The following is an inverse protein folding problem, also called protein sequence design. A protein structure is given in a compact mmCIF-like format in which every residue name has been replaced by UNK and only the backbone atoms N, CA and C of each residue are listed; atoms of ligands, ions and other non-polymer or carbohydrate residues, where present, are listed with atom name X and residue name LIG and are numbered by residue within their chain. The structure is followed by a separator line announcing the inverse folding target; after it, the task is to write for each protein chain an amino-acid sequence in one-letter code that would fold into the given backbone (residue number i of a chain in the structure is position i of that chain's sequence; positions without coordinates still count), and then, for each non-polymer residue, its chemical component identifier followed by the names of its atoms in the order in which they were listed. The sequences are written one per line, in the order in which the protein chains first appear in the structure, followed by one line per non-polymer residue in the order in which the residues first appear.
data_IF_379857925375
#
_entry.id   IF_379857925375
#
_cell.length_a   1.000
_cell.length_b   1.000
_cell.length_c   1.000
_cell.angle_alpha   90.00
_cell.angle_beta   90.00
_cell.angle_gamma   90.00
#
_symmetry.space_group_name_H-M   'P 1'
#
loop_
_entity.id
_entity.type
_entity.pdbx_description
1 polymer ?
#
# COMPACT_ATOMS: atom_id res chain seq x y z
N UNK A 1 56.68 73.68 18.44
CA UNK A 1 58.02 73.94 19.55
C UNK A 1 58.21 72.06 19.75
N UNK A 2 59.25 71.61 18.74
CA UNK A 2 59.69 70.70 19.47
C UNK A 2 59.65 68.86 19.20
N UNK A 3 59.54 68.58 18.54
CA UNK A 3 60.52 67.16 18.23
C UNK A 3 60.71 66.29 19.16
N UNK A 4 60.95 65.31 18.43
CA UNK A 4 61.94 63.61 18.63
C UNK A 4 61.01 62.61 19.23
N UNK A 5 60.82 61.32 19.36
CA UNK A 5 61.50 60.47 18.30
C UNK A 5 61.27 59.33 18.12
N UNK A 6 61.57 58.59 16.51
CA UNK A 6 61.21 57.55 16.69
C UNK A 6 62.24 56.31 17.34
N UNK A 7 61.95 55.31 17.41
CA UNK A 7 62.31 53.79 17.35
C UNK A 7 61.78 53.09 18.07
N UNK A 8 62.06 51.62 17.20
CA UNK A 8 61.55 50.45 17.39
C UNK A 8 59.82 49.87 17.66
N UNK A 9 59.73 49.41 16.87
CA UNK A 9 57.98 48.59 16.52
C UNK A 9 59.36 47.40 15.25
N UNK A 10 59.91 47.10 15.33
CA UNK A 10 59.97 45.59 14.07
C UNK A 10 60.63 44.19 14.61
N UNK A 11 60.39 43.29 15.65
CA UNK A 11 60.58 42.24 16.03
C UNK A 11 59.47 41.64 16.55
N UNK A 12 58.28 41.81 16.67
CA UNK A 12 57.08 41.17 17.26
C UNK A 12 55.76 40.45 16.03
N UNK A 13 56.03 40.66 15.13
CA UNK A 13 55.43 40.02 14.27
C UNK A 13 55.59 38.81 13.24
N UNK A 14 56.49 37.95 13.45
CA UNK A 14 56.86 37.06 12.82
C UNK A 14 56.24 35.73 13.43
N UNK A 15 56.43 35.17 14.62
CA UNK A 15 55.59 34.57 15.50
C UNK A 15 53.91 34.45 15.50
N UNK A 16 53.02 35.27 15.17
CA UNK A 16 51.96 35.00 15.39
C UNK A 16 51.07 34.02 14.30
N UNK A 17 51.89 34.26 13.02
CA UNK A 17 51.33 33.67 11.47
C UNK A 17 51.87 32.14 11.34
N UNK A 18 52.80 31.63 12.25
CA UNK A 18 52.90 30.05 11.83
C UNK A 18 51.85 29.15 12.71
N UNK A 19 51.44 29.80 14.04
CA UNK A 19 50.37 29.11 14.94
C UNK A 19 49.22 28.69 14.48
N UNK A 20 48.60 29.72 13.32
CA UNK A 20 47.64 30.41 12.91
C UNK A 20 47.19 29.03 11.21
N UNK A 21 48.48 28.56 10.73
CA UNK A 21 48.16 27.57 9.75
C UNK A 21 48.37 26.60 9.95
N UNK A 22 48.43 25.87 11.31
CA UNK A 22 48.99 24.48 11.42
C UNK A 22 47.16 24.20 12.46
N UNK A 23 46.23 24.99 12.98
CA UNK A 23 45.62 24.71 13.17
C UNK A 23 44.16 24.42 12.06
N UNK A 24 44.15 25.24 10.91
CA UNK A 24 43.40 25.29 10.10
C UNK A 24 43.66 23.64 9.13
N UNK A 25 44.73 23.07 8.75
CA UNK A 25 45.25 22.04 8.28
C UNK A 25 44.47 20.82 9.28
N UNK A 26 44.32 20.74 10.85
CA UNK A 26 43.66 20.13 11.53
C UNK A 26 42.17 19.75 11.32
N UNK A 27 41.28 20.88 11.00
CA UNK A 27 40.23 21.04 11.17
C UNK A 27 39.68 20.88 9.71
N UNK A 28 40.20 20.45 8.65
CA UNK A 28 39.92 20.05 7.27
C UNK A 28 40.19 18.79 7.03
N UNK A 29 40.60 18.25 7.78
CA UNK A 29 41.16 16.44 8.43
C UNK A 29 39.82 15.86 8.87
N UNK A 30 39.15 16.52 10.11
CA UNK A 30 37.90 15.74 10.45
C UNK A 30 36.50 15.88 9.85
N UNK A 31 36.49 16.33 8.54
CA UNK A 31 35.34 16.64 7.90
C UNK A 31 35.04 15.73 6.56
N UNK A 32 36.32 14.74 6.63
CA UNK A 32 36.59 13.46 5.21
C UNK A 32 36.09 12.33 5.88
N UNK A 33 35.45 11.95 7.27
CA UNK A 33 35.28 11.07 7.68
C UNK A 33 33.90 10.23 7.81
N UNK A 34 33.26 11.12 6.96
CA UNK A 34 31.50 10.66 7.14
C UNK A 34 30.65 10.49 5.61
N UNK A 35 31.23 9.84 5.02
CA UNK A 35 31.18 8.90 3.67
C UNK A 35 31.97 7.70 3.34
N UNK A 36 31.89 6.76 4.35
CA UNK A 36 32.87 5.29 4.26
C UNK A 36 31.44 4.75 3.54
N UNK A 37 31.48 4.77 1.94
CA UNK A 37 30.19 3.48 1.31
C UNK A 37 29.98 2.34 2.05
N UNK A 38 29.15 2.10 2.61
CA UNK A 38 27.98 1.01 3.21
C UNK A 38 29.05 -0.29 2.47
N UNK A 39 30.00 -0.85 3.77
CA UNK A 39 30.38 -2.22 2.83
C UNK A 39 29.34 -3.26 3.01
N UNK A 40 29.40 -3.50 1.20
CA UNK A 40 28.67 -4.24 0.93
C UNK A 40 28.96 -6.00 1.94
N UNK A 41 28.10 -6.44 2.33
CA UNK A 41 28.47 -7.83 2.91
C UNK A 41 27.61 -7.12 4.66
N UNK A 42 27.37 -6.61 4.74
CA UNK A 42 26.73 -6.11 6.37
C UNK A 42 25.70 -5.78 6.62
N UNK A 43 24.32 -6.67 7.52
CA UNK A 43 22.98 -6.66 7.92
C UNK A 43 23.35 -5.41 9.11
N UNK A 44 23.08 -4.34 8.85
CA UNK A 44 22.61 -2.57 9.87
C UNK A 44 22.55 -3.50 11.34
N UNK A 45 23.64 -3.23 12.21
CA UNK A 45 23.23 -3.51 13.51
C UNK A 45 22.99 -4.86 14.24
N UNK A 46 23.58 -5.98 12.79
CA UNK A 46 23.28 -7.39 12.99
C UNK A 46 21.65 -7.93 12.69
N UNK A 47 20.68 -6.85 13.41
CA UNK A 47 19.53 -7.60 12.74
C UNK A 47 18.58 -6.63 11.72
N UNK A 48 17.78 -7.38 10.51
CA UNK A 48 16.82 -6.81 9.60
C UNK A 48 16.06 -6.46 10.36
N UNK A 49 15.14 -5.36 10.61
CA UNK A 49 14.21 -4.58 11.31
C UNK A 49 12.82 -3.95 9.94
N UNK A 50 11.84 -4.44 10.57
CA UNK A 50 10.86 -4.82 9.15
C UNK A 50 9.78 -3.73 10.42
N UNK A 51 8.83 -2.71 9.94
CA UNK A 51 8.21 -2.00 10.49
C UNK A 51 6.65 -2.39 9.70
N UNK A 52 5.68 -3.10 10.15
CA UNK A 52 4.57 -2.99 9.90
C UNK A 52 3.25 -2.21 10.53
N UNK A 53 3.08 -1.28 9.82
CA UNK A 53 2.74 -0.03 10.01
C UNK A 53 0.45 0.06 9.10
N UNK A 54 -0.32 0.09 10.39
CA UNK A 54 -1.74 -0.11 9.65
C UNK A 54 -2.68 0.77 10.96
N UNK A 55 -4.09 0.29 10.29
CA UNK A 55 -5.08 0.44 11.19
C UNK A 55 -5.22 -0.61 12.01
N UNK A 56 -4.99 -0.61 13.06
CA UNK A 56 -5.18 -1.79 14.21
C UNK A 56 -6.63 -1.75 14.61
N UNK A 57 -7.31 -0.89 14.87
CA UNK A 57 -8.40 -0.68 15.67
C UNK A 57 -9.77 0.17 14.87
N UNK A 58 -9.31 0.69 13.98
CA UNK A 58 -10.32 1.46 13.24
C UNK A 58 -10.85 0.91 12.38
N UNK A 59 -11.74 1.28 10.91
CA UNK A 59 -12.42 0.91 10.83
C UNK A 59 -11.88 -0.20 9.34
N UNK A 60 -10.55 -0.42 8.70
CA UNK A 60 -9.64 -1.28 8.13
C UNK A 60 -8.99 -2.36 9.24
N UNK A 61 -9.46 -2.26 10.29
CA UNK A 61 -8.61 -3.11 10.97
C UNK A 61 -8.73 -4.66 10.50
N UNK A 62 -10.35 -5.29 10.38
CA UNK A 62 -10.44 -6.28 9.88
C UNK A 62 -9.94 -6.71 8.03
N UNK A 63 -9.34 -5.53 7.55
CA UNK A 63 -8.69 -5.97 6.42
C UNK A 63 -7.44 -6.04 6.15
N UNK A 64 -6.38 -5.31 7.68
CA UNK A 64 -5.33 -5.20 7.34
C UNK A 64 -4.88 -6.01 8.98
N UNK A 65 -4.83 -4.95 10.29
CA UNK A 65 -4.60 -4.86 11.48
C UNK A 65 -3.72 -5.62 11.77
N UNK A 66 -3.72 -6.69 12.82
CA UNK A 66 -3.31 -7.53 12.99
C UNK A 66 -3.24 -8.70 12.33
N UNK A 67 -3.66 -8.90 11.57
CA UNK A 67 -3.85 -10.13 10.37
C UNK A 67 -2.74 -9.67 10.03
N UNK A 68 -2.16 -8.42 9.37
CA UNK A 68 -0.99 -8.01 8.75
C UNK A 68 0.23 -8.31 9.34
N UNK A 69 0.55 -7.89 10.47
CA UNK A 69 1.26 -8.37 11.26
C UNK A 69 2.11 -10.16 11.49
N UNK A 70 0.77 -10.64 11.47
CA UNK A 70 0.60 -11.74 11.77
C UNK A 70 1.30 -13.22 10.44
N UNK A 71 0.69 -12.15 8.78
CA UNK A 71 0.63 -12.55 7.90
C UNK A 71 2.85 -11.87 7.46
N UNK A 72 3.15 -11.09 8.53
CA UNK A 72 4.39 -11.06 8.05
C UNK A 72 5.43 -11.63 8.88
N UNK A 73 5.13 -12.11 10.15
CA UNK A 73 5.52 -12.99 10.87
C UNK A 73 6.03 -14.55 10.49
N UNK A 74 5.01 -14.88 9.81
CA UNK A 74 4.62 -15.79 8.98
C UNK A 74 5.84 -16.20 7.59
N UNK A 75 5.80 -15.30 6.94
CA UNK A 75 7.04 -14.89 6.11
C UNK A 75 8.42 -15.02 6.22
N UNK A 76 8.76 -14.37 8.12
CA UNK A 76 10.14 -14.00 8.28
C UNK A 76 10.19 -15.78 8.97
N UNK A 77 9.48 -16.51 9.86
CA UNK A 77 9.27 -18.39 10.16
C UNK A 77 9.52 -19.13 8.49
N UNK A 78 9.05 -18.53 7.62
CA UNK A 78 9.48 -19.31 6.26
C UNK A 78 10.59 -19.02 5.37
N UNK A 79 10.83 -17.79 5.58
CA UNK A 79 12.75 -17.24 5.33
C UNK A 79 13.21 -17.89 6.48
N UNK A 80 13.26 -17.73 7.49
CA UNK A 80 14.25 -18.26 8.57
C UNK A 80 14.69 -19.61 8.31
N UNK A 81 13.31 -20.97 7.83
CA UNK A 81 13.97 -21.72 7.25
C UNK A 81 15.35 -22.24 6.71
N UNK A 82 15.22 -21.53 5.58
CA UNK A 82 16.52 -21.41 4.87
C UNK A 82 17.44 -21.02 4.95
N UNK A 83 17.50 -19.52 5.78
CA UNK A 83 18.21 -18.32 6.12
C UNK A 83 18.60 -18.05 7.65
N UNK A 84 18.86 -19.15 8.55
CA UNK A 84 18.77 -19.18 10.02
C UNK A 84 20.00 -18.22 10.68
N UNK A 85 20.89 -17.84 9.97
CA UNK A 85 21.77 -17.08 10.57
C UNK A 85 21.20 -15.59 10.72
N UNK A 86 20.35 -15.49 9.21
CA UNK A 86 19.76 -13.76 9.30
C UNK A 86 18.46 -13.77 10.80
N UNK A 87 18.79 -12.89 11.20
CA UNK A 87 18.22 -12.07 12.36
C UNK A 87 17.24 -11.37 11.69
N UNK A 88 15.83 -11.07 12.45
CA UNK A 88 14.96 -10.85 11.71
C UNK A 88 13.51 -10.31 12.99
N UNK A 89 13.30 -8.86 12.95
CA UNK A 89 12.84 -8.56 14.22
C UNK A 89 11.70 -7.59 13.23
N UNK A 90 10.22 -7.56 13.87
CA UNK A 90 9.06 -7.14 13.50
C UNK A 90 8.59 -6.02 14.29
N UNK A 91 8.43 -4.58 14.56
CA UNK A 91 7.59 -4.15 14.66
C UNK A 91 6.56 -4.08 14.28
N UNK A 92 5.52 -3.11 15.18
CA UNK A 92 4.05 -2.63 14.50
C UNK A 92 3.86 -1.45 15.33
N UNK A 93 3.01 -0.60 14.17
CA UNK A 93 2.20 0.42 15.04
C UNK A 93 0.95 0.80 13.95
N UNK A 94 0.24 1.60 15.27
CA UNK A 94 -1.30 1.89 14.75
C UNK A 94 -0.93 3.32 13.95
N UNK A 95 -1.27 3.46 12.94
CA UNK A 95 -1.76 5.24 12.15
C UNK A 95 -2.74 5.46 12.96
N UNK A 96 -3.96 5.11 13.17
CA UNK A 96 -4.99 5.55 13.27
C UNK A 96 -6.02 5.99 12.35
N UNK A 97 -5.36 5.62 11.21
CA UNK A 97 -5.96 6.34 9.75
C UNK A 97 -5.81 7.89 9.55
N UNK A 98 -4.45 8.74 10.56
CA UNK A 98 -4.23 10.01 10.46
C UNK A 98 -2.56 9.95 9.90
N UNK A 99 -2.76 10.56 8.97
CA UNK A 99 -1.54 10.69 8.13
C UNK A 99 -0.12 11.32 8.81
N UNK A 100 -0.55 12.49 9.75
CA UNK A 100 0.53 13.24 10.75
C UNK A 100 1.13 11.81 11.49
N UNK A 101 -0.11 10.73 12.27
CA UNK A 101 0.14 9.98 13.18
C UNK A 101 0.92 8.98 12.58
N UNK A 102 0.50 8.48 11.22
CA UNK A 102 1.43 7.76 10.35
C UNK A 102 2.94 8.09 10.31
N UNK A 103 2.75 9.48 9.48
CA UNK A 103 4.56 10.00 9.37
C UNK A 103 5.19 10.24 10.37
N UNK A 104 4.56 10.41 11.85
CA UNK A 104 5.37 10.72 12.82
C UNK A 104 6.23 9.48 13.03
N UNK A 105 5.38 8.30 13.14
CA UNK A 105 5.78 6.59 13.63
C UNK A 105 7.23 6.62 12.42
N UNK A 106 6.42 6.66 11.57
CA UNK A 106 7.94 5.87 10.02
C UNK A 106 8.85 6.73 10.62
N UNK A 107 8.87 8.69 10.69
CA UNK A 107 10.19 9.21 10.57
C UNK A 107 11.17 8.69 12.00
N UNK A 108 10.21 8.42 12.71
CA UNK A 108 10.92 8.13 13.88
C UNK A 108 11.19 6.56 14.00
N UNK A 109 10.71 5.50 13.31
CA UNK A 109 11.18 4.10 13.16
C UNK A 109 12.58 4.46 11.98
N UNK A 110 12.80 4.85 11.07
CA UNK A 110 13.87 5.44 10.04
C UNK A 110 14.89 6.04 11.04
N UNK A 111 14.73 6.83 11.53
CA UNK A 111 15.75 7.89 11.87
C UNK A 111 16.19 7.30 13.60
N UNK A 112 15.45 6.94 14.18
CA UNK A 112 15.83 6.53 15.88
C UNK A 112 15.59 4.93 15.83
N UNK A 113 14.57 4.22 15.60
CA UNK A 113 14.77 2.83 16.10
C UNK A 113 15.57 1.43 14.97
N UNK A 114 16.14 2.23 13.98
CA UNK A 114 16.64 1.70 13.17
C UNK A 114 16.04 0.06 12.08
N UNK A 115 14.55 1.08 11.72
CA UNK A 115 14.05 0.38 10.84
C UNK A 115 14.19 0.24 9.38
N UNK A 116 14.55 -0.85 9.10
CA UNK A 116 15.06 -1.12 7.68
C UNK A 116 13.97 -0.71 6.25
N UNK A 117 12.45 -1.63 6.82
CA UNK A 117 11.97 -1.17 5.49
C UNK A 117 10.43 -1.14 6.30
N UNK A 118 9.38 -0.12 5.99
CA UNK A 118 8.07 -0.30 6.57
C UNK A 118 7.53 -0.83 5.33
N UNK A 119 5.92 -1.05 5.87
CA UNK A 119 5.15 -2.19 5.23
C UNK A 119 3.85 -1.90 5.21
N UNK A 120 2.74 -2.64 4.68
CA UNK A 120 1.40 -2.19 5.16
C UNK A 120 0.60 -1.50 4.26
N UNK A 121 0.43 -0.50 5.08
CA UNK A 121 0.34 1.28 5.27
C UNK A 121 -1.90 1.33 4.59
N UNK A 122 -2.55 0.96 5.32
CA UNK A 122 -3.97 1.04 5.05
C UNK A 122 -4.74 2.18 4.52
N UNK A 123 -3.98 3.24 4.35
CA UNK A 123 -4.63 4.29 4.17
C UNK A 123 -4.13 5.17 3.08
N UNK A 124 -4.80 5.29 2.06
CA UNK A 124 -4.03 6.19 0.80
C UNK A 124 -3.55 7.47 1.28
N UNK A 125 -4.02 8.41 2.27
CA UNK A 125 -3.69 10.01 2.85
C UNK A 125 -2.33 9.14 3.40
N UNK A 126 -2.13 8.34 4.46
CA UNK A 126 -1.02 7.99 5.15
C UNK A 126 0.13 7.90 3.93
N UNK A 127 -0.50 6.38 3.37
CA UNK A 127 0.46 6.50 2.08
C UNK A 127 1.34 7.30 1.53
N UNK A 128 0.45 8.61 1.12
CA UNK A 128 1.38 9.49 0.18
C UNK A 128 2.08 10.38 1.33
N UNK A 129 1.84 10.12 2.30
CA UNK A 129 2.42 11.49 3.81
C UNK A 129 3.94 10.16 3.92
N UNK A 130 3.78 8.51 3.97
CA UNK A 130 5.03 8.09 4.40
C UNK A 130 5.98 8.10 3.35
N UNK A 131 5.08 8.15 1.65
CA UNK A 131 6.11 7.91 0.73
C UNK A 131 7.15 9.44 0.71
N UNK A 132 6.41 10.04 0.93
CA UNK A 132 7.44 11.36 0.94
C UNK A 132 8.51 10.91 1.68
N UNK A 133 8.47 10.75 3.05
CA UNK A 133 9.62 10.47 3.95
C UNK A 133 10.27 9.25 3.93
N UNK A 134 10.19 8.01 3.22
CA UNK A 134 10.21 7.20 2.92
C UNK A 134 11.36 7.32 1.44
N UNK A 135 10.89 8.77 0.42
CA UNK A 135 11.73 9.54 -0.60
C UNK A 135 13.03 10.16 -0.08
N UNK A 136 12.84 10.64 0.81
CA UNK A 136 13.80 11.71 1.68
C UNK A 136 14.51 11.07 2.68
N UNK A 137 14.38 9.87 3.06
CA UNK A 137 15.62 8.70 4.25
C UNK A 137 16.12 7.74 3.46
N UNK A 138 15.61 7.85 1.81
CA UNK A 138 15.97 6.54 1.23
C UNK A 138 16.08 4.76 1.95
N UNK A 139 14.67 4.95 2.13
CA UNK A 139 13.84 3.69 2.73
C UNK A 139 13.05 3.53 2.12
N UNK A 140 13.03 1.91 2.28
CA UNK A 140 11.98 1.12 1.34
C UNK A 140 10.87 0.71 2.16
N UNK A 141 9.69 1.06 1.26
CA UNK A 141 7.92 0.92 1.76
C UNK A 141 7.57 0.04 0.62
N UNK A 142 6.41 -0.99 0.87
CA UNK A 142 5.88 -1.48 0.85
C UNK A 142 4.72 -1.46 0.69
N UNK A 143 3.25 -1.11 -0.12
CA UNK A 143 2.32 -0.90 -0.21
C UNK A 143 1.31 -1.95 -0.12
N UNK A 144 0.81 -2.46 0.43
CA UNK A 144 -0.49 -3.54 0.61
C UNK A 144 -1.73 -3.47 0.92
N UNK A 145 -2.14 -2.05 0.66
CA UNK A 145 -3.27 -1.53 0.61
C UNK A 145 -3.26 0.02 0.40
N UNK A 146 -3.04 0.33 -0.24
CA UNK A 146 -2.56 2.20 -0.71
C UNK A 146 -3.21 1.96 -1.99
N UNK A 147 -4.76 2.49 -2.10
CA UNK A 147 -4.56 2.32 -4.04
C UNK A 147 -4.92 3.41 -4.30
N UNK A 148 -4.68 4.30 -3.77
CA UNK A 148 -4.72 5.82 -4.88
C UNK A 148 -3.40 5.84 -5.80
N UNK A 149 -4.22 6.00 -7.22
CA UNK A 149 -2.81 6.12 -8.19
C UNK A 149 -1.81 6.77 -8.76
N UNK A 150 -2.22 7.77 -7.35
CA UNK A 150 -1.05 8.78 -7.43
C UNK A 150 0.40 8.49 -6.82
N UNK A 151 0.19 7.25 -5.68
CA UNK A 151 1.10 6.81 -4.95
C UNK A 151 2.33 6.30 -6.32
N UNK A 152 1.97 6.03 -7.40
CA UNK A 152 2.83 5.45 -8.35
C UNK A 152 2.30 5.73 -9.84
N UNK A 153 2.10 7.64 -9.78
CA UNK A 153 1.49 8.63 -10.61
C UNK A 153 2.59 9.53 -9.77
N UNK A 154 2.25 10.58 -10.05
CA UNK A 154 2.71 11.80 -9.98
C UNK A 154 3.62 12.01 -8.65
N UNK A 155 3.71 11.23 -8.08
CA UNK A 155 4.03 11.48 -6.25
C UNK A 155 4.82 10.15 -6.32
N UNK A 156 5.12 8.90 -7.52
CA UNK A 156 6.03 7.69 -6.96
C UNK A 156 7.32 8.25 -6.65
N UNK A 157 8.05 7.49 -6.43
CA UNK A 157 9.64 7.03 -6.08
C UNK A 157 10.29 5.76 -6.17
N UNK A 158 11.21 6.14 -6.00
CA UNK A 158 12.36 4.67 -6.68
C UNK A 158 11.80 3.70 -4.99
N UNK A 159 11.92 4.34 -4.19
CA UNK A 159 11.61 3.60 -2.57
C UNK A 159 10.20 2.79 -2.49
N UNK A 160 9.49 3.41 -2.92
CA UNK A 160 7.51 2.86 -2.96
C UNK A 160 7.63 1.97 -4.30
N UNK A 161 6.85 1.14 -3.14
CA UNK A 161 6.89 -0.40 -3.88
C UNK A 161 5.10 -1.23 -3.70
N UNK A 162 4.05 -0.72 -4.88
CA UNK A 162 2.98 -1.11 -4.77
C UNK A 162 2.96 -2.51 -5.11
N UNK A 163 2.04 -3.42 -3.97
CA UNK A 163 2.27 -4.86 -4.27
C UNK A 163 0.53 -4.94 -4.24
N UNK A 164 -0.36 -4.38 -3.87
CA UNK A 164 -1.56 -4.61 -4.54
C UNK A 164 -2.33 -3.80 -5.24
N UNK A 165 -3.48 -3.90 -5.68
CA UNK A 165 -4.57 -3.11 -6.51
C UNK A 165 -4.63 -1.44 -6.51
N UNK A 166 -4.89 -1.21 -7.34
CA UNK A 166 -4.77 0.55 -7.45
C UNK A 166 -6.45 0.54 -7.85
N UNK A 167 -6.63 2.23 -7.98
CA UNK A 167 -8.04 2.83 -7.94
C UNK A 167 -8.38 2.13 -9.47
N UNK A 168 -7.36 2.32 -10.49
CA UNK A 168 -7.78 1.96 -11.77
C UNK A 168 -7.96 0.66 -12.21
N UNK A 169 -7.31 -0.42 -11.35
CA UNK A 169 -7.63 -1.95 -11.79
C UNK A 169 -8.68 -2.12 -10.91
N UNK A 170 -9.18 -1.48 -9.70
CA UNK A 170 -10.76 -1.43 -9.28
C UNK A 170 -11.51 -1.73 -10.18
N UNK A 171 -11.56 -0.21 -11.38
CA UNK A 171 -12.77 0.51 -11.83
C UNK A 171 -12.79 0.15 -12.81
N UNK A 172 -11.62 -0.25 -13.73
CA UNK A 172 -11.50 0.00 -15.53
C UNK A 172 -12.35 -0.71 -16.19
N UNK A 173 -11.75 -2.11 -15.44
CA UNK A 173 -12.70 -3.86 -15.98
C UNK A 173 -14.05 -3.44 -15.59
N UNK A 174 -14.25 -3.27 -14.42
CA UNK A 174 -15.89 -3.68 -14.19
C UNK A 174 -16.66 -2.90 -14.65
N UNK A 175 -16.28 -1.27 -14.49
CA UNK A 175 -17.26 -0.21 -15.23
C UNK A 175 -17.59 -0.95 -16.56
N UNK A 176 -16.72 -0.95 -17.66
CA UNK A 176 -16.38 -1.64 -19.29
C UNK A 176 -17.25 -2.45 -19.46
N UNK A 177 -17.40 -3.19 -18.92
CA UNK A 177 -18.35 -4.31 -18.59
C UNK A 177 -19.55 -4.30 -18.32
N UNK A 178 -20.04 -2.89 -17.25
CA UNK A 178 -21.18 -3.07 -17.16
C UNK A 178 -22.01 -2.03 -17.59
N UNK A 179 -21.10 -1.28 -18.60
CA UNK A 179 -21.78 -0.57 -19.61
C UNK A 179 -22.00 -1.02 -20.66
N UNK A 180 -21.37 -2.14 -21.24
CA UNK A 180 -21.35 -2.77 -22.40
C UNK A 180 -22.53 -3.56 -21.81
N UNK A 181 -23.21 -3.67 -21.20
CA UNK A 181 -24.38 -4.58 -20.67
C UNK A 181 -25.70 -3.58 -20.85
N UNK A 182 -25.52 -2.17 -20.67
CA UNK A 182 -26.57 -1.39 -20.67
C UNK A 182 -26.58 -0.68 -19.58
N UNK A 183 -25.72 -0.79 -18.37
CA UNK A 183 -25.45 -0.15 -16.94
C UNK A 183 -24.84 1.17 -17.11
N UNK A 184 -25.13 2.03 -17.96
CA UNK A 184 -24.65 3.55 -18.25
C UNK A 184 -24.34 4.65 -17.69
N UNK A 185 -25.54 4.77 -16.80
CA UNK A 185 -25.39 5.68 -15.21
C UNK A 185 -25.30 5.55 -14.13
N UNK A 186 -24.47 5.84 -13.80
CA UNK A 186 -23.69 5.47 -12.17
C UNK A 186 -23.62 6.68 -11.10
N UNK A 187 -23.70 6.62 -9.96
CA UNK A 187 -23.70 7.58 -8.66
C UNK A 187 -23.09 7.05 -7.83
N UNK A 188 -22.30 7.90 -6.83
CA UNK A 188 -21.08 7.36 -6.42
C UNK A 188 -21.38 7.71 -4.62
N UNK A 189 -21.29 6.79 -4.02
CA UNK A 189 -21.26 7.36 -2.04
C UNK A 189 -19.90 6.95 -1.89
N UNK A 190 -19.04 7.87 -1.24
CA UNK A 190 -17.49 7.47 -1.23
C UNK A 190 -16.78 8.05 -0.38
N UNK A 191 -16.17 8.04 0.22
CA UNK A 191 -15.56 7.86 1.49
C UNK A 191 -14.57 9.43 1.27
N UNK A 192 -14.64 10.44 2.18
CA UNK A 192 -14.57 11.73 2.29
C UNK A 192 -12.45 11.85 2.43
N UNK A 193 -12.15 10.94 2.08
CA UNK A 193 -10.38 11.02 1.98
C UNK A 193 -9.50 10.63 0.58
N UNK A 194 -8.44 11.06 0.39
CA UNK A 194 -7.57 10.51 -0.62
C UNK A 194 -7.96 9.13 -1.51
N UNK A 195 -8.58 7.81 -0.72
CA UNK A 195 -8.91 6.99 -1.57
C UNK A 195 -9.84 7.49 -2.68
N UNK A 196 -11.42 7.30 -1.55
CA UNK A 196 -12.39 7.91 -2.46
C UNK A 196 -12.80 8.99 -3.04
N UNK A 197 -11.81 9.58 -3.30
CA UNK A 197 -11.92 10.66 -4.07
C UNK A 197 -11.08 10.26 -5.62
N UNK A 198 -10.02 9.45 -5.08
CA UNK A 198 -8.98 8.90 -6.11
C UNK A 198 -10.31 8.03 -6.90
N UNK A 199 -11.01 6.75 -6.03
CA UNK A 199 -12.04 5.84 -6.82
C UNK A 199 -12.91 6.83 -7.45
N UNK A 200 -13.50 7.72 -7.41
CA UNK A 200 -14.60 8.18 -8.02
C UNK A 200 -14.03 8.96 -9.17
N UNK A 201 -13.04 9.50 -9.27
CA UNK A 201 -11.97 9.88 -10.48
C UNK A 201 -11.61 8.87 -11.21
N UNK A 202 -11.10 8.14 -10.96
CA UNK A 202 -10.82 6.85 -12.14
C UNK A 202 -12.13 6.31 -12.50
N UNK A 203 -12.92 6.16 -11.93
CA UNK A 203 -14.28 5.65 -12.52
C UNK A 203 -15.27 6.43 -13.03
N UNK A 204 -15.04 7.79 -12.61
CA UNK A 204 -15.59 8.83 -14.30
C UNK A 204 -14.58 8.73 -15.06
N UNK A 205 -13.72 8.84 -14.81
CA UNK A 205 -12.81 8.34 -16.11
C UNK A 205 -13.11 7.50 -16.99
N UNK A 206 -12.88 6.18 -16.34
CA UNK A 206 -13.48 5.00 -17.04
C UNK A 206 -14.65 4.78 -17.81
N UNK A 207 -16.20 5.56 -17.12
CA UNK A 207 -16.85 5.57 -17.76
C UNK A 207 -16.90 6.41 -19.08
N UNK A 208 -16.52 7.48 -18.83
CA UNK A 208 -16.18 8.41 -20.39
C UNK A 208 -15.67 7.35 -21.31
N UNK A 209 -14.88 6.91 -20.96
CA UNK A 209 -13.99 5.96 -21.52
C UNK A 209 -14.73 5.05 -22.32
N UNK A 210 -16.14 4.38 -21.61
CA UNK A 210 -16.47 3.39 -22.00
C UNK A 210 -18.28 4.05 -22.12
N UNK A 211 -18.69 5.17 -22.21
CA UNK A 211 -19.50 5.64 -23.07
C UNK A 211 -20.66 5.71 -21.89
N UNK A 212 -20.65 5.45 -20.88
CA UNK A 212 -21.18 5.61 -19.62
C UNK A 212 -20.99 7.00 -18.98
N UNK A 213 -22.18 7.10 -17.77
CA UNK A 213 -21.99 9.10 -17.23
C UNK A 213 -21.88 8.68 -15.80
N UNK A 214 -21.77 9.39 -15.17
CA UNK A 214 -21.37 10.00 -14.13
C UNK A 214 -22.87 11.09 -13.10
N UNK A 215 -23.93 10.92 -12.46
CA UNK A 215 -24.86 11.32 -12.53
C UNK A 215 -24.64 12.21 -10.80
N UNK A 216 -23.37 11.74 -10.65
CA UNK A 216 -22.97 12.89 -9.22
C UNK A 216 -22.20 11.79 -8.33
N UNK A 217 -21.87 12.00 -6.98
CA UNK A 217 -20.86 11.98 -6.42
C UNK A 217 -21.65 12.63 -4.61
N UNK A 218 -21.46 11.84 -4.11
CA UNK A 218 -21.49 12.09 -2.33
C UNK A 218 -20.65 11.44 -1.72
N UNK A 219 -19.89 12.58 -0.43
CA UNK A 219 -19.16 12.19 0.61
C UNK A 219 -18.95 12.17 2.30
N UNK A 220 -18.88 10.78 2.73
CA UNK A 220 -19.18 10.66 3.86
C UNK A 220 -17.92 10.51 4.68
N UNK A 221 -17.88 10.89 5.89
CA UNK A 221 -16.83 11.14 7.05
C UNK A 221 -15.96 9.68 6.78
N UNK A 222 -15.31 9.15 7.47
CA UNK A 222 -14.51 8.01 7.58
C UNK A 222 -15.06 7.92 9.16
N UNK A 223 -15.32 6.24 9.29
CA UNK A 223 -16.34 6.13 10.04
C UNK A 223 -17.92 6.33 10.58
N UNK A 224 -18.50 7.20 9.33
CA UNK A 224 -19.86 7.35 9.62
C UNK A 224 -20.32 5.89 9.98
N UNK A 225 -21.65 6.30 10.70
CA UNK A 225 -22.59 5.11 11.14
C UNK A 225 -23.81 5.12 10.53
N UNK A 226 -24.19 6.14 9.71
CA UNK A 226 -25.39 6.64 9.47
C UNK A 226 -25.53 6.96 7.73
N UNK A 227 -25.99 6.43 6.80
CA UNK A 227 -26.30 5.88 5.41
C UNK A 227 -27.56 6.98 4.95
N UNK A 228 -27.89 6.58 5.97
CA UNK A 228 -29.63 7.45 5.72
C UNK A 228 -29.60 8.40 4.41
N UNK A 229 -29.10 9.41 4.73
CA UNK A 229 -28.66 10.76 3.75
C UNK A 229 -28.20 10.66 2.16
N UNK A 230 -27.16 10.11 2.74
CA UNK A 230 -26.55 9.89 1.15
C UNK A 230 -27.48 8.27 0.69
N UNK A 231 -27.43 7.50 0.43
CA UNK A 231 -28.59 6.65 -0.17
C UNK A 231 -29.72 7.02 -0.46
N UNK A 232 -30.63 8.27 0.21
CA UNK A 232 -31.70 8.96 -0.40
C UNK A 232 -31.23 9.57 -1.70
N UNK A 233 -29.90 9.95 -1.59
CA UNK A 233 -29.14 11.46 -2.65
C UNK A 233 -29.13 10.20 -3.79
N UNK A 234 -28.32 8.28 -3.22
CA UNK A 234 -28.19 8.15 -4.40
C UNK A 234 -29.84 7.57 -4.94
N UNK A 235 -30.60 7.12 -4.01
CA UNK A 235 -32.02 6.61 -4.69
C UNK A 235 -32.66 8.14 -5.73
N UNK A 236 -32.42 9.10 -5.33
CA UNK A 236 -33.39 10.65 -5.88
C UNK A 236 -32.67 11.02 -7.47
N UNK A 237 -31.16 10.05 -7.23
CA UNK A 237 -30.34 10.33 -8.82
C UNK A 237 -31.01 9.69 -10.20
N UNK A 238 -31.78 8.15 -9.42
CA UNK A 238 -32.04 7.18 -10.71
C UNK A 238 -30.92 6.80 -11.13
N UNK A 239 -29.80 7.03 -11.20
CA UNK A 239 -28.50 6.34 -11.47
C UNK A 239 -29.10 4.67 -11.76
N UNK A 240 -28.42 3.87 -12.61
CA UNK A 240 -29.16 2.33 -13.12
C UNK A 240 -27.66 1.50 -11.65
N UNK A 241 -26.70 2.29 -11.48
CA UNK A 241 -25.54 1.52 -10.74
C UNK A 241 -25.37 3.02 -9.42
N UNK A 242 -25.55 2.39 -8.25
CA UNK A 242 -24.84 2.86 -7.04
C UNK A 242 -23.78 2.41 -7.05
N UNK A 243 -22.60 3.26 -6.63
CA UNK A 243 -21.19 2.59 -6.52
C UNK A 243 -20.72 2.92 -5.26
N UNK A 244 -20.30 1.93 -4.68
CA UNK A 244 -19.56 2.47 -3.31
C UNK A 244 -18.13 2.58 -2.85
N UNK A 245 -17.57 3.56 -3.20
CA UNK A 245 -16.40 4.21 -3.04
C UNK A 245 -15.71 4.27 -1.35
N UNK A 246 -16.19 2.87 -0.73
CA UNK A 246 -15.70 2.95 0.47
C UNK A 246 -15.06 1.00 0.76
N UNK A 247 -14.58 0.79 1.92
CA UNK A 247 -13.91 -0.27 2.20
C UNK A 247 -14.45 -0.34 3.34
N UNK A 248 -14.09 -1.61 3.88
CA UNK A 248 -14.23 -2.41 5.31
C UNK A 248 -15.62 -2.13 6.24
N UNK A 249 -15.39 -2.00 6.80
CA UNK A 249 -16.74 -1.48 8.21
C UNK A 249 -17.60 -0.47 7.60
N UNK A 250 -16.84 0.31 6.72
CA UNK A 250 -17.44 1.36 6.14
C UNK A 250 -18.78 0.90 4.75
N UNK A 251 -18.33 0.02 4.07
CA UNK A 251 -18.63 -1.01 2.83
C UNK A 251 -19.87 -1.82 3.53
N UNK A 252 -19.68 -2.68 4.79
CA UNK A 252 -20.20 -3.49 5.62
C UNK A 252 -21.71 -2.76 6.07
N UNK A 253 -21.14 -1.49 6.58
CA UNK A 253 -22.41 -0.74 7.32
C UNK A 253 -23.35 0.06 5.83
N UNK A 254 -22.68 0.65 4.88
CA UNK A 254 -23.53 1.39 4.16
C UNK A 254 -24.51 -0.23 3.16
N UNK A 255 -24.02 -0.98 3.22
CA UNK A 255 -24.48 -2.30 2.17
C UNK A 255 -25.69 -2.96 3.05
N UNK A 256 -25.37 -3.21 4.60
CA UNK A 256 -26.90 -2.55 5.36
C UNK A 256 -27.61 -2.38 5.14
N UNK A 257 -27.57 -0.77 5.22
CA UNK A 257 -28.68 0.02 5.91
C UNK A 257 -28.96 0.15 3.74
N UNK A 258 -28.17 -0.07 2.97
CA UNK A 258 -29.08 -0.37 1.52
C UNK A 258 -30.03 -1.58 0.87
N UNK A 259 -29.73 -2.30 1.87
CA UNK A 259 -30.71 -3.70 2.23
C UNK A 259 -32.02 -3.01 3.17
N UNK A 260 -31.65 -2.79 4.19
CA UNK A 260 -32.66 -2.15 5.18
C UNK A 260 -33.64 -1.26 4.33
N UNK A 261 -33.22 -0.14 3.57
CA UNK A 261 -33.75 0.83 3.22
C UNK A 261 -34.70 0.21 1.42
N UNK A 262 -34.45 -1.35 1.29
CA UNK A 262 -34.86 -1.67 0.23
C UNK A 262 -34.71 -1.26 -1.29
N UNK A 263 -33.36 -0.76 -1.17
CA UNK A 263 -32.91 0.18 -2.48
C UNK A 263 -32.82 -0.40 -4.02
N UNK A 264 -32.54 -1.87 -3.80
CA UNK A 264 -32.23 -2.79 -5.27
C UNK A 264 -33.31 -2.63 -6.18
N UNK A 265 -34.49 -1.44 -5.83
CA UNK A 265 -35.49 -1.83 -7.02
C UNK A 265 -35.27 -0.77 -7.81
N UNK A 266 -34.65 -1.02 -9.21
CA UNK A 266 -34.29 -0.28 -10.16
C UNK A 266 -33.00 0.15 -10.20
N UNK A 267 -31.99 0.08 -9.32
CA UNK A 267 -30.65 0.24 -8.70
C UNK A 267 -29.84 -0.86 -8.48
N UNK A 268 -28.85 -0.54 -9.18
CA UNK A 268 -27.73 -2.37 -9.12
C UNK A 268 -26.67 -1.63 -8.03
N UNK A 269 -26.24 -2.18 -6.93
CA UNK A 269 -24.96 -1.70 -5.65
C UNK A 269 -24.05 -2.53 -6.48
N UNK A 270 -23.24 -1.81 -6.68
CA UNK A 270 -21.65 -2.32 -6.88
C UNK A 270 -20.49 -1.45 -5.81
N UNK A 271 -20.33 -2.71 -4.74
CA UNK A 271 -18.67 -2.34 -4.08
C UNK A 271 -17.61 -2.11 -4.88
N UNK A 272 -17.25 -0.73 -5.32
CA UNK A 272 -15.70 -0.89 -6.13
C UNK A 272 -14.63 -1.59 -5.27
N UNK A 273 -14.58 -1.55 -4.28
CA UNK A 273 -13.37 -2.19 -2.98
C UNK A 273 -13.82 -3.33 -1.95
N UNK A 274 -14.02 -4.36 -2.10
CA UNK A 274 -14.53 -5.86 -1.12
C UNK A 274 -13.80 -6.76 -0.67
N UNK A 275 -13.28 -6.62 0.55
CA UNK A 275 -12.36 -8.09 1.09
C UNK A 275 -13.39 -9.48 1.54
N UNK A 276 -12.80 -10.17 1.83
CA UNK A 276 -13.28 -11.65 2.31
C UNK A 276 -14.39 -11.55 3.66
N UNK A 277 -13.68 -10.56 4.66
CA UNK A 277 -13.77 -10.22 6.04
C UNK A 277 -14.86 -9.37 5.42
N UNK A 278 -15.13 -8.60 4.53
CA UNK A 278 -16.16 -7.63 4.43
C UNK A 278 -17.62 -8.44 4.21
N UNK A 279 -17.49 -9.81 3.21
CA UNK A 279 -18.42 -10.64 2.89
C UNK A 279 -18.97 -11.64 4.33
N UNK A 280 -17.98 -11.65 5.23
CA UNK A 280 -17.98 -11.81 6.09
C UNK A 280 -18.91 -11.69 6.99
N UNK A 281 -18.83 -10.61 7.00
CA UNK A 281 -19.77 -9.68 8.30
C UNK A 281 -20.65 -9.42 7.81
N UNK A 282 -20.97 -9.02 6.09
CA UNK A 282 -22.34 -8.50 6.02
C UNK A 282 -23.18 -10.05 5.69
N UNK A 283 -22.37 -11.18 5.69
CA UNK A 283 -23.16 -12.55 5.49
C UNK A 283 -23.06 -12.74 3.61
N UNK A 284 -23.38 -13.86 3.09
CA UNK A 284 -23.66 -13.91 1.73
C UNK A 284 -25.11 -13.96 1.43
N UNK A 285 -26.19 -13.45 2.30
CA UNK A 285 -27.11 -13.32 2.31
C UNK A 285 -27.56 -11.70 2.07
N UNK A 286 -26.97 -11.68 2.40
CA UNK A 286 -26.92 -9.79 2.49
C UNK A 286 -26.11 -9.33 0.43
N UNK A 287 -24.68 -9.90 0.78
CA UNK A 287 -23.51 -9.28 -0.40
C UNK A 287 -23.37 -10.23 -1.67
N UNK A 288 -24.92 -11.26 -1.45
CA UNK A 288 -25.01 -12.01 -3.02
C UNK A 288 -24.96 -11.60 -4.09
N UNK A 289 -24.18 -11.64 -5.18
CA UNK A 289 -24.36 -11.73 -6.37
C UNK A 289 -23.11 -9.84 -6.67
N UNK A 290 -22.70 -9.45 -5.58
CA UNK A 290 -21.64 -8.47 -5.45
C UNK A 290 -20.63 -8.98 -6.08
N UNK A 291 -20.00 -8.41 -7.07
CA UNK A 291 -18.62 -8.53 -7.86
C UNK A 291 -17.17 -7.28 -7.20
N UNK A 292 -16.52 -8.03 -7.70
CA UNK A 292 -14.84 -7.44 -7.26
C UNK A 292 -14.25 -7.68 -7.77
N UNK A 293 -13.49 -6.94 -7.90
CA UNK A 293 -11.95 -7.33 -8.61
C UNK A 293 -10.93 -7.87 -7.63
N UNK A 294 -10.11 -8.76 -7.22
CA UNK A 294 -8.98 -9.07 -5.73
C UNK A 294 -7.55 -9.50 -6.68
N UNK A 295 -6.67 -9.42 -6.07
CA UNK A 295 -5.51 -10.40 -6.50
C UNK A 295 -5.29 -11.37 -5.51
N UNK A 296 -6.27 -11.60 -4.66
CA UNK A 296 -6.07 -12.52 -3.79
C UNK A 296 -7.24 -13.39 -3.58
N UNK A 297 -7.05 -14.80 -3.89
CA UNK A 297 -8.32 -15.61 -3.31
C UNK A 297 -7.66 -17.00 -2.40
N UNK A 298 -8.41 -17.18 -1.16
CA UNK A 298 -7.45 -18.59 -0.23
C UNK A 298 -8.26 -19.47 -0.83
N UNK A 299 -9.26 -19.48 -1.31
CA UNK A 299 -9.31 -20.90 -2.24
C UNK A 299 -8.95 -20.99 -3.27
N UNK A 300 -8.30 -20.62 -3.95
CA UNK A 300 -8.12 -20.24 -5.60
C UNK A 300 -6.99 -22.03 -5.88
N UNK A 301 -6.26 -22.11 -4.62
CA UNK A 301 -5.78 -23.48 -5.34
C UNK A 301 -4.48 -23.98 -3.92
N UNK A 302 -4.62 -24.98 -4.49
CA UNK A 302 -3.86 -26.14 -3.32
C UNK A 302 -2.94 -25.16 -2.19
N UNK A 303 -1.73 -24.54 -3.06
CA UNK A 303 -0.95 -23.62 -2.32
C UNK A 303 -1.29 -22.68 -1.50
N UNK A 304 -2.58 -21.56 -2.00
CA UNK A 304 -3.56 -20.66 -1.67
C UNK A 304 -4.62 -20.93 0.01
N UNK A 305 -4.52 -22.31 -0.13
CA UNK A 305 -5.77 -23.79 0.98
C UNK A 305 -4.75 -23.50 1.87
N UNK A 306 -3.25 -24.05 1.31
CA UNK A 306 -2.50 -24.73 2.56
C UNK A 306 -1.54 -23.32 3.56
N UNK A 307 -1.33 -22.01 2.66
CA UNK A 307 -1.08 -21.17 3.03
C UNK A 307 -2.16 -20.45 4.29
N UNK A 308 -3.79 -20.49 3.82
CA UNK A 308 -4.78 -20.14 4.38
C UNK A 308 -4.99 -20.73 5.71
N UNK A 309 -5.13 -21.79 5.35
CA UNK A 309 -4.89 -22.40 6.67
C UNK A 309 -4.02 -22.19 7.97
N UNK A 310 -2.71 -22.51 7.45
CA UNK A 310 -1.85 -21.90 8.00
C UNK A 310 -1.98 -20.48 8.84
N UNK A 311 -2.38 -19.56 8.29
CA UNK A 311 -3.17 -18.09 8.61
C UNK A 311 -3.92 -18.00 9.62
N UNK A 312 -5.14 -18.94 9.52
CA UNK A 312 -6.37 -18.98 9.90
C UNK A 312 -5.91 -19.38 11.27
N UNK A 313 -5.23 -20.54 11.14
CA UNK A 313 -4.75 -21.24 12.83
C UNK A 313 -4.30 -20.10 14.00
N UNK A 314 -3.36 -19.02 13.55
CA UNK A 314 -2.66 -17.70 14.03
C UNK A 314 -3.74 -16.62 14.13
N UNK A 315 -4.83 -15.89 13.36
CA UNK A 315 -5.54 -15.61 13.32
C UNK A 315 -7.16 -15.75 13.57
N UNK A 316 -7.57 -16.22 13.58
CA UNK A 316 -9.02 -16.96 13.34
C UNK A 316 -10.04 -16.34 12.26
N UNK A 317 -9.49 -16.13 11.26
CA UNK A 317 -10.41 -15.79 9.99
C UNK A 317 -9.03 -15.59 8.46
N UNK A 318 -10.08 -16.14 7.46
CA UNK A 318 -8.76 -16.35 6.41
C UNK A 318 -8.03 -14.60 5.60
N UNK A 319 -6.77 -15.48 5.12
CA UNK A 319 -6.51 -13.71 4.76
C UNK A 319 -7.03 -13.35 3.79
N UNK A 320 -6.95 -11.70 3.71
CA UNK A 320 -7.57 -11.02 2.91
C UNK A 320 -6.15 -10.72 2.05
N UNK A 321 -6.69 -9.93 1.13
CA UNK A 321 -5.62 -9.51 -0.11
C UNK A 321 -4.47 -8.71 0.46
N UNK A 322 -4.93 -8.05 1.70
CA UNK A 322 -3.63 -6.67 2.09
C UNK A 322 -2.98 -7.58 2.69
N UNK A 323 -3.40 -8.74 3.82
CA UNK A 323 -3.13 -9.81 4.17
C UNK A 323 -1.80 -10.72 3.91
N UNK A 324 -2.47 -11.74 2.83
CA UNK A 324 -1.92 -11.94 1.37
C UNK A 324 -0.33 -11.66 1.17
N UNK A 325 -0.34 -10.39 0.71
CA UNK A 325 0.44 -8.85 -0.15
C UNK A 325 1.54 -9.11 0.75
N UNK A 326 1.61 -8.66 2.35
CA UNK A 326 1.97 -8.62 3.49
C UNK A 326 3.19 -9.75 3.62
N UNK A 327 2.98 -10.80 3.39
CA UNK A 327 3.67 -12.07 3.31
C UNK A 327 4.22 -11.80 2.32
N UNK A 328 3.90 -11.81 1.11
CA UNK A 328 4.64 -11.93 -0.48
C UNK A 328 5.85 -10.73 -0.01
N UNK A 329 5.25 -9.56 -0.06
CA UNK A 329 6.29 -8.42 0.66
C UNK A 329 7.41 -8.67 0.74
N UNK A 330 7.29 -9.29 2.57
CA UNK A 330 8.36 -9.21 3.60
C UNK A 330 8.83 -10.27 2.80
N UNK A 331 8.25 -11.64 2.46
CA UNK A 331 9.45 -12.58 2.04
C UNK A 331 9.89 -12.45 1.07
N UNK A 332 9.63 -11.64 -0.10
CA UNK A 332 10.51 -11.06 -1.42
C UNK A 332 11.63 -9.93 -0.84
N UNK A 333 11.69 -9.00 0.26
CA UNK A 333 12.29 -8.29 1.10
C UNK A 333 13.58 -9.05 1.48
N UNK A 334 13.03 -9.98 2.40
CA UNK A 334 14.03 -11.01 2.86
C UNK A 334 14.67 -11.55 2.02
N UNK A 335 14.40 -12.59 1.06
CA UNK A 335 15.19 -12.98 0.32
C UNK A 335 16.15 -11.84 -0.87
N UNK A 336 15.78 -10.32 -1.20
CA UNK A 336 16.32 -9.81 -1.75
C UNK A 336 17.78 -9.17 -0.72
N UNK A 337 17.30 -8.99 0.37
CA UNK A 337 18.38 -8.69 1.79
C UNK A 337 19.53 -9.55 1.72
N UNK A 338 18.87 -11.21 1.70
CA UNK A 338 19.87 -12.41 1.71
C UNK A 338 20.53 -12.52 0.24
N UNK A 339 20.14 -12.30 -0.86
CA UNK A 339 20.68 -12.17 -2.43
C UNK A 339 21.64 -11.10 -2.34
N UNK A 340 21.35 -9.88 -1.81
CA UNK A 340 22.45 -8.57 -1.65
C UNK A 340 23.89 -8.82 -0.70
N UNK A 341 23.33 -9.70 0.03
CA UNK A 341 24.43 -9.88 1.01
C UNK A 341 24.37 -8.49 2.13
N UNK A 342 23.45 -7.84 2.28
CA UNK A 342 23.25 -6.46 2.90
C UNK A 342 22.10 -5.62 2.76
N UNK A 343 21.48 -4.87 3.84
CA UNK A 343 20.40 -4.60 4.04
C UNK A 343 20.35 -2.96 3.73
N UNK A 344 21.27 -2.70 2.79
CA UNK A 344 21.51 -1.41 2.53
C UNK A 344 20.60 -1.07 0.79
N UNK A 345 19.34 -0.19 0.94
CA UNK A 345 18.15 0.30 0.41
C UNK A 345 18.50 0.16 -0.93
N UNK A 346 19.42 0.68 -1.97
CA UNK A 346 19.91 0.47 -3.12
C UNK A 346 20.10 -0.71 -3.37
N UNK A 347 20.96 -1.24 -3.02
CA UNK A 347 21.33 -3.17 -3.66
C UNK A 347 19.95 -3.72 -3.14
N UNK A 348 18.86 -3.69 -2.15
CA UNK A 348 18.38 -4.62 -2.35
C UNK A 348 17.25 -3.91 -3.08
N UNK A 349 16.96 -2.98 -3.55
CA UNK A 349 16.11 -2.46 -4.20
C UNK A 349 16.34 -2.90 -5.40
N UNK A 350 17.46 -2.92 -5.94
CA UNK A 350 18.11 -3.49 -7.26
C UNK A 350 17.67 -4.97 -7.45
N UNK A 351 17.92 -6.19 -6.07
CA UNK A 351 17.70 -7.51 -6.01
C UNK A 351 16.64 -7.46 -6.43
N UNK A 352 15.51 -6.52 -5.60
CA UNK A 352 13.91 -6.98 -5.85
C UNK A 352 13.20 -6.71 -6.90
N UNK A 353 13.98 -5.78 -7.64
CA UNK A 353 13.39 -5.51 -9.05
C UNK A 353 13.47 -6.37 -10.10
N UNK A 354 15.31 -7.03 -9.76
CA UNK A 354 15.60 -7.98 -10.82
C UNK A 354 15.47 -9.51 -10.61
N UNK A 355 14.69 -9.71 -9.53
CA UNK A 355 14.07 -11.08 -9.28
C UNK A 355 12.40 -10.80 -9.61
N UNK A 356 11.87 -11.98 -10.23
CA UNK A 356 10.59 -12.19 -9.94
C UNK A 356 9.90 -12.31 -9.05
N UNK A 357 9.20 -11.71 -8.40
CA UNK A 357 8.13 -12.39 -7.30
C UNK A 357 7.50 -13.81 -7.81
N UNK A 358 7.88 -14.74 -7.01
CA UNK A 358 7.41 -15.93 -7.09
C UNK A 358 6.93 -16.42 -5.53
N UNK A 359 5.85 -16.80 -5.36
CA UNK A 359 5.71 -17.16 -3.93
C UNK A 359 3.89 -17.42 -3.86
N UNK A 360 3.18 -17.81 -2.90
CA UNK A 360 1.87 -17.89 -2.85
C UNK A 360 0.88 -16.82 -3.63
N UNK A 361 1.40 -15.73 -3.16
CA UNK A 361 0.79 -14.41 -3.65
C UNK A 361 0.38 -14.60 -5.30
N UNK A 362 2.01 -14.34 -5.97
CA UNK A 362 1.70 -14.05 -7.41
C UNK A 362 2.91 -15.26 -8.22
N UNK A 363 2.84 -15.45 -9.02
CA UNK A 363 3.64 -16.48 -9.60
C UNK A 363 4.30 -15.72 -10.94
N UNK A 364 5.99 -15.15 -11.08
CA UNK A 364 6.73 -14.57 -11.57
C UNK A 364 6.60 -13.46 -12.01
N UNK A 365 5.69 -13.08 -10.90
CA UNK A 365 5.27 -11.04 -11.18
C UNK A 365 6.63 -10.48 -11.19
N UNK A 366 6.38 -9.09 -11.74
CA UNK A 366 7.76 -8.57 -11.94
C UNK A 366 7.16 -7.02 -11.82
N UNK A 367 8.37 -6.09 -10.37
CA UNK A 367 8.12 -5.09 -10.21
C UNK A 367 8.17 -3.88 -11.19
N UNK A 368 7.40 -3.12 -12.25
CA UNK A 368 7.72 -2.16 -13.22
C UNK A 368 8.67 -1.29 -12.48
N UNK A 369 8.84 -0.40 -13.81
CA UNK A 369 9.37 1.08 -13.61
C UNK A 369 8.70 2.34 -12.48
N UNK A 370 7.72 1.91 -12.59
CA UNK A 370 6.69 2.99 -11.82
C UNK A 370 6.37 2.16 -10.00
N UNK A 371 7.39 1.08 -9.71
CA UNK A 371 7.26 1.21 -8.90
C UNK A 371 5.95 -0.44 -7.98
N UNK A 372 5.16 -0.26 -9.43
CA UNK A 372 3.98 -1.80 -9.35
C UNK A 372 4.28 -3.40 -9.53
N UNK A 373 4.20 -3.99 -8.95
CA UNK A 373 4.03 -5.70 -9.18
C UNK A 373 2.88 -5.71 -9.91
N UNK A 374 3.08 -6.28 -10.84
CA UNK A 374 2.26 -6.74 -11.98
C UNK A 374 2.05 -8.02 -11.78
N UNK A 375 1.05 -8.19 -11.10
CA UNK A 375 0.05 -9.58 -11.37
C UNK A 375 -1.40 -9.49 -11.94
N UNK A 376 -1.52 -11.45 -11.72
CA UNK A 376 -2.55 -11.54 -12.18
C UNK A 376 -3.57 -11.34 -11.10
N UNK A 377 -5.49 -10.47 -11.65
CA UNK A 377 -6.18 -10.36 -11.07
C UNK A 377 -7.55 -11.39 -11.39
N UNK A 378 -8.53 -11.18 -9.94
CA UNK A 378 -9.27 -12.69 -10.05
C UNK A 378 -11.18 -11.54 -10.39
N UNK A 379 -11.69 -11.56 -11.52
CA UNK A 379 -13.22 -11.33 -10.90
C UNK A 379 -13.89 -12.33 -10.10
N UNK A 380 -14.32 -11.47 -9.00
CA UNK A 380 -14.83 -12.27 -8.09
C UNK A 380 -16.43 -12.14 -8.24
N UNK A 381 -17.20 -13.14 -7.82
CA UNK A 381 -18.69 -12.62 -7.19
C UNK A 381 -19.10 -13.65 -6.45
N UNK A 382 -19.79 -12.76 -5.15
CA UNK A 382 -20.24 -13.42 -3.87
C UNK A 382 -21.76 -14.31 -4.15
N UNK A 383 -21.07 -16.04 -3.75
CA UNK A 383 -22.26 -16.70 -3.96
C UNK A 383 -23.41 -16.72 -3.13
N UNK A 384 -24.47 -17.53 -3.61
CA UNK A 384 -25.68 -17.17 -3.62
C UNK A 384 -25.24 -18.31 -2.15
N UNK A 385 -26.77 -17.91 -0.80
CA UNK A 385 -25.97 -18.79 0.04
C UNK A 385 -25.77 -20.09 -0.18
N UNK A 386 -26.89 -20.72 -1.27
CA UNK A 386 -27.00 -22.35 -1.21
C UNK A 386 -25.63 -23.22 -2.13
N UNK A 387 -25.03 -22.21 -2.27
CA UNK A 387 -23.56 -22.62 -2.74
C UNK A 387 -22.79 -22.29 -1.73
N UNK A 388 -23.22 -21.65 -1.08
CA UNK A 388 -21.33 -22.14 0.40
C UNK A 388 -21.43 -23.08 1.02
N UNK A 389 -20.92 -23.60 0.65
CA UNK A 389 -20.31 -25.18 1.16
C UNK A 389 -19.27 -25.18 3.11
N UNK A 390 -19.12 -24.20 3.29
CA UNK A 390 -18.05 -23.95 4.38
C UNK A 390 -17.88 -22.28 4.43
N UNK A 391 -17.85 -21.94 5.84
CA UNK A 391 -17.35 -20.86 5.86
C UNK A 391 -16.37 -20.37 5.20
N UNK A 392 -16.15 -18.90 4.40
CA UNK A 392 -15.28 -17.94 4.33
C UNK A 392 -15.29 -18.56 2.56
N UNK A 393 -15.63 -19.70 2.09
CA UNK A 393 -16.15 -20.08 0.93
C UNK A 393 -16.69 -19.41 -0.14
N UNK A 394 -16.78 -18.02 0.42
CA UNK A 394 -17.93 -17.18 -0.48
C UNK A 394 -17.92 -16.62 -1.47
N UNK A 395 -16.47 -17.01 -2.73
CA UNK A 395 -16.88 -16.53 -3.84
C UNK A 395 -16.42 -17.64 -5.04
N UNK A 396 -17.36 -17.07 -5.90
CA UNK A 396 -16.99 -17.92 -7.70
C UNK A 396 -16.14 -16.80 -8.22
N UNK A 397 -14.70 -17.50 -8.59
CA UNK A 397 -14.14 -16.94 -9.24
C UNK A 397 -14.54 -16.94 -10.85
N UNK A 398 -15.13 -15.39 -11.44
CA UNK A 398 -15.65 -15.76 -12.54
C UNK A 398 -14.88 -15.30 -13.54
N UNK A 399 -13.69 -15.12 -13.66
CA UNK A 399 -12.88 -14.70 -14.42
C UNK A 399 -11.56 -14.37 -13.81
N UNK A 400 -10.12 -14.70 -14.64
CA UNK A 400 -8.92 -14.70 -14.21
C UNK A 400 -8.24 -13.07 -15.40
N UNK A 401 -8.13 -12.09 -14.95
CA UNK A 401 -7.75 -10.70 -15.75
C UNK A 401 -5.87 -10.49 -15.47
N UNK A 402 -5.71 -10.57 -16.74
CA UNK A 402 -4.06 -10.83 -16.59
C UNK A 402 -3.34 -9.49 -16.09
N UNK A 403 -2.27 -9.28 -15.25
CA UNK A 403 -1.85 -8.39 -14.93
C UNK A 403 -1.53 -7.35 -15.86
N UNK A 404 -1.80 -7.94 -17.20
CA UNK A 404 -1.12 -6.61 -18.01
C UNK A 404 -2.20 -6.01 -18.69
N UNK A 405 -3.28 -6.41 -18.41
CA UNK A 405 -4.91 -5.96 -18.60
C UNK A 405 -5.04 -5.03 -17.83
N UNK A 406 -5.26 -5.75 -16.34
CA UNK A 406 -5.47 -5.08 -15.30
C UNK A 406 -4.86 -3.92 -14.72
N UNK A 407 -3.61 -4.11 -15.34
CA UNK A 407 -2.47 -2.62 -14.81
C UNK A 407 -3.01 -1.72 -15.55
N UNK A 408 -2.90 -0.20 -15.29
CA UNK A 408 -2.33 0.89 -16.19
C UNK A 408 -1.50 0.49 -17.26
N UNK A 409 -2.09 1.09 -18.30
CA UNK A 409 -0.62 0.81 -19.53
C UNK A 409 0.39 1.96 -19.25
N UNK A 410 1.71 1.02 -19.37
CA UNK A 410 2.94 1.93 -18.85
C UNK A 410 3.40 2.96 -19.74
N UNK A 411 2.57 3.21 -20.43
CA UNK A 411 3.28 4.28 -21.50
C UNK A 411 2.24 5.68 -21.01
N UNK A 412 0.84 5.25 -20.35
CA UNK A 412 0.19 6.57 -19.61
C UNK A 412 0.71 6.84 -18.54
N UNK A 413 1.70 5.96 -17.33
CA UNK A 413 1.95 6.65 -16.11
C UNK A 413 2.60 8.05 -16.17
N UNK A 414 2.15 8.44 -15.30
CA UNK A 414 2.41 10.06 -14.35
C UNK A 414 3.67 10.19 -14.00
N UNK A 415 4.57 8.57 -13.62
CA UNK A 415 5.39 8.53 -12.77
C UNK A 415 6.54 8.86 -13.20
N UNK A 416 7.38 10.00 -12.51
CA UNK A 416 8.73 10.55 -13.63
C UNK A 416 10.09 9.78 -13.88
N UNK A 417 9.74 8.85 -12.76
CA UNK A 417 11.06 7.36 -13.30
C UNK A 417 11.14 6.38 -14.53
N UNK A 418 9.44 6.55 -15.01
CA UNK A 418 9.29 6.22 -16.46
C UNK A 418 9.89 6.88 -17.61
N UNK A 419 10.43 6.25 -18.45
CA UNK A 419 11.05 6.99 -19.28
C UNK A 419 10.21 6.90 -20.79
N UNK A 420 9.24 7.71 -20.83
CA UNK A 420 9.07 8.28 -22.24
C UNK A 420 9.49 8.44 -23.63
#
# INVERSE_FOLDING_TARGET
MNRRRMWNTTLTSFLAKSAQVSMIAAALLFVRAMDAPAIAGEISGGVIRIGVINDQAGPLSDSNGQGSVRAARLAVEDFQKTNPSLKVDIVSADHQNKADIGAGIVRKWFDVDGVDMAIDVGNSAVGLAIQSIARDKNKIVIYTSVATTELNGKQCAKTGLAWLHDSYNLVAGPIRALVAEGYDTWFFIAADYAFGKNMVMESQRALAASGGKSLGAVFHPVGNADYSSFLLQAQASKAKIVAFANAGEQLVTSMKQWNEFGMGTGQKPVAELMFITDVHAMTPATSKGLTSLTGWYWARNEDTRAFSQRFFKLHGAMPTEPQAAVYSGVLHYLRSVAAADTDATDAVLDKMRSTPVDDVYAKGAKIREDGKLVHDFYLVQVKDPSEVKAAWEYYNIVKTVPGEEAFSPLAESECPLVKK
#
